data_IF_588845557111
#
_entry.id   IF_588845557111
#
_cell.length_a   1.000
_cell.length_b   1.000
_cell.length_c   1.000
_cell.angle_alpha   90.00
_cell.angle_beta   90.00
_cell.angle_gamma   90.00
#
_symmetry.space_group_name_H-M   'P 1'
#
loop_
_entity.id
_entity.type
_entity.pdbx_description
1 polymer ?
#
# COMPACT_ATOMS: atom_id res chain seq x y z
N UNK A 1 -33.69 -15.84 11.54
CA UNK A 1 -33.07 -15.59 12.18
C UNK A 1 -32.08 -14.34 11.51
N UNK A 2 -31.55 -13.54 12.11
CA UNK A 2 -30.38 -12.91 11.45
C UNK A 2 -29.28 -13.73 11.39
N UNK A 3 -28.66 -13.46 9.77
CA UNK A 3 -27.27 -14.44 9.15
C UNK A 3 -26.18 -13.92 10.30
N UNK A 4 -25.70 -12.98 10.48
CA UNK A 4 -24.78 -12.76 11.74
C UNK A 4 -24.83 -13.75 12.70
N UNK A 5 -26.24 -13.44 13.37
CA UNK A 5 -26.05 -14.13 14.69
C UNK A 5 -26.19 -15.93 14.14
N UNK A 6 -27.01 -16.64 13.24
CA UNK A 6 -26.31 -17.52 12.78
C UNK A 6 -25.18 -17.50 12.51
N UNK A 7 -24.21 -17.22 12.06
CA UNK A 7 -22.79 -17.26 11.67
C UNK A 7 -21.79 -17.26 13.02
N UNK A 8 -22.66 -16.66 14.10
CA UNK A 8 -21.97 -16.26 15.31
C UNK A 8 -21.80 -17.11 16.17
N UNK A 9 -23.28 -17.95 16.20
CA UNK A 9 -23.50 -19.60 16.38
C UNK A 9 -22.98 -20.47 16.26
N UNK A 10 -22.23 -20.42 15.14
CA UNK A 10 -22.11 -21.65 14.49
C UNK A 10 -20.39 -21.58 14.64
N UNK A 11 -19.38 -20.52 14.81
CA UNK A 11 -18.36 -19.70 15.28
C UNK A 11 -18.09 -20.71 16.03
N UNK A 12 -19.10 -19.92 17.34
CA UNK A 12 -18.55 -20.03 19.00
C UNK A 12 -19.22 -21.73 19.31
N UNK A 13 -19.76 -22.15 18.62
CA UNK A 13 -20.89 -23.82 18.92
C UNK A 13 -19.89 -24.62 18.38
N UNK A 14 -19.69 -24.77 16.93
CA UNK A 14 -19.13 -25.42 16.33
C UNK A 14 -17.42 -25.78 15.80
N UNK A 15 -17.19 -24.31 15.96
CA UNK A 15 -15.60 -23.87 15.80
C UNK A 15 -15.27 -23.82 17.03
N UNK A 16 -15.71 -23.29 18.29
CA UNK A 16 -15.36 -23.20 19.23
C UNK A 16 -14.31 -21.94 19.73
N UNK A 17 -14.37 -21.16 19.06
CA UNK A 17 -13.96 -19.75 18.71
C UNK A 17 -14.72 -18.65 19.60
N UNK A 18 -13.95 -17.80 20.45
CA UNK A 18 -14.72 -16.70 20.89
C UNK A 18 -14.80 -15.06 19.78
N UNK A 19 -15.57 -14.89 19.46
CA UNK A 19 -16.44 -13.78 18.96
C UNK A 19 -16.82 -13.11 20.16
N UNK A 20 -16.09 -11.82 20.08
CA UNK A 20 -16.01 -10.62 21.14
C UNK A 20 -17.29 -9.75 20.22
N UNK A 21 -17.09 -9.67 19.46
CA UNK A 21 -17.74 -8.64 18.72
C UNK A 21 -18.17 -8.43 17.08
N UNK A 22 -19.44 -8.34 16.46
CA UNK A 22 -20.19 -8.22 15.12
C UNK A 22 -20.91 -7.53 14.93
N UNK A 23 -20.79 -7.00 13.46
CA UNK A 23 -21.39 -6.05 13.18
C UNK A 23 -21.75 -6.27 11.51
N UNK A 24 -23.11 -5.65 10.97
CA UNK A 24 -22.86 -5.65 9.60
C UNK A 24 -22.35 -3.90 8.77
N UNK A 25 -20.93 -4.44 8.26
CA UNK A 25 -19.96 -3.57 7.43
C UNK A 25 -21.27 -2.70 6.60
N UNK A 26 -20.93 -1.24 6.10
CA UNK A 26 -21.84 -0.74 5.15
C UNK A 26 -21.52 -1.13 3.54
N UNK A 27 -20.52 -2.08 3.03
CA UNK A 27 -20.47 -3.06 2.01
C UNK A 27 -21.29 -4.55 1.88
N UNK A 28 -21.98 -4.64 2.53
CA UNK A 28 -22.74 -5.95 3.18
C UNK A 28 -22.04 -6.83 3.17
N UNK A 29 -21.33 -6.76 3.79
CA UNK A 29 -20.50 -7.86 4.63
C UNK A 29 -20.50 -7.50 6.34
N UNK A 30 -20.38 -8.96 6.62
CA UNK A 30 -20.33 -9.12 8.18
C UNK A 30 -18.81 -8.82 8.78
N UNK A 31 -18.86 -7.87 9.94
CA UNK A 31 -17.91 -7.96 10.60
C UNK A 31 -17.26 -8.96 11.50
N UNK A 32 -16.55 -9.67 12.05
CA UNK A 32 -16.10 -10.35 12.99
C UNK A 32 -14.81 -9.91 13.88
N UNK A 33 -14.85 -9.56 15.03
CA UNK A 33 -13.72 -9.43 16.11
C UNK A 33 -13.77 -10.81 16.62
N UNK A 34 -12.17 -11.45 17.32
CA UNK A 34 -12.07 -12.43 17.79
C UNK A 34 -11.30 -12.21 18.95
N UNK A 35 -11.56 -12.82 19.89
CA UNK A 35 -10.95 -12.65 21.25
C UNK A 35 -9.20 -12.55 21.16
N UNK A 36 -8.60 -13.26 20.69
CA UNK A 36 -7.05 -13.49 20.18
C UNK A 36 -6.69 -13.30 18.69
N UNK A 37 -5.59 -13.23 18.49
CA UNK A 37 -5.05 -13.44 17.09
C UNK A 37 -4.94 -15.02 16.78
N UNK A 38 -4.92 -15.97 17.40
CA UNK A 38 -4.38 -17.51 17.25
C UNK A 38 -6.23 -17.49 16.76
N UNK A 39 -7.50 -17.39 17.27
CA UNK A 39 -8.45 -17.58 16.78
C UNK A 39 -8.90 -16.95 15.52
N UNK A 40 -8.09 -15.69 15.50
CA UNK A 40 -8.32 -15.17 13.88
C UNK A 40 -7.83 -15.39 12.79
N UNK A 41 -6.51 -15.60 13.09
CA UNK A 41 -5.41 -16.75 11.84
C UNK A 41 -6.11 -17.91 11.85
N UNK A 42 -6.62 -18.55 12.97
CA UNK A 42 -7.64 -19.94 12.97
C UNK A 42 -8.57 -20.36 11.47
N UNK A 43 -9.64 -18.83 12.18
CA UNK A 43 -10.78 -18.72 11.18
C UNK A 43 -10.56 -18.59 9.63
N UNK A 44 -9.29 -17.69 9.29
CA UNK A 44 -8.97 -16.72 8.23
C UNK A 44 -8.65 -17.81 7.22
N UNK A 45 -7.62 -18.77 7.87
CA UNK A 45 -7.41 -19.95 7.01
C UNK A 45 -8.23 -21.16 6.92
N UNK A 46 -9.61 -21.17 7.52
CA UNK A 46 -10.29 -22.41 7.55
C UNK A 46 -10.88 -22.18 6.15
N UNK A 47 -11.35 -23.51 5.68
CA UNK A 47 -12.48 -23.90 4.52
C UNK A 47 -13.56 -23.11 4.75
N UNK A 48 -14.52 -22.63 3.62
CA UNK A 48 -15.83 -22.38 3.64
C UNK A 48 -16.42 -23.17 4.30
N UNK A 49 -17.43 -22.53 4.80
CA UNK A 49 -18.81 -23.69 6.41
C UNK A 49 -19.98 -22.77 5.31
N UNK A 50 -20.97 -24.12 5.32
CA UNK A 50 -22.53 -23.86 5.46
C UNK A 50 -22.81 -23.06 6.84
N UNK A 51 -23.85 -21.50 6.46
CA UNK A 51 -24.42 -21.69 7.42
C UNK A 51 -25.94 -21.46 6.91
N UNK A 52 -26.94 -21.67 7.20
CA UNK A 52 -28.21 -21.37 6.34
C UNK A 52 -28.05 -21.62 5.00
N UNK A 53 -28.04 -22.70 4.67
CA UNK A 53 -27.74 -22.91 2.79
C UNK A 53 -26.74 -22.03 2.18
N UNK A 54 -26.00 -21.21 3.24
CA UNK A 54 -25.31 -20.28 2.21
C UNK A 54 -23.53 -20.51 2.21
N UNK A 55 -22.82 -20.16 1.55
CA UNK A 55 -21.51 -20.62 2.09
C UNK A 55 -20.81 -19.55 2.84
N UNK A 56 -20.21 -19.47 3.62
CA UNK A 56 -19.40 -18.62 4.47
C UNK A 56 -18.16 -19.10 4.37
N UNK A 57 -17.38 -17.78 4.07
CA UNK A 57 -15.64 -17.82 4.50
C UNK A 57 -15.25 -16.33 4.64
N UNK A 58 -14.18 -16.39 5.86
CA UNK A 58 -13.88 -15.74 6.42
C UNK A 58 -12.54 -14.96 5.68
N UNK A 59 -12.28 -14.10 5.34
CA UNK A 59 -11.07 -12.94 4.83
C UNK A 59 -10.63 -12.08 5.62
N UNK A 60 -9.47 -11.40 5.13
CA UNK A 60 -9.16 -10.61 6.12
C UNK A 60 -9.45 -9.35 6.07
N UNK A 61 -9.80 -8.42 6.94
CA UNK A 61 -10.36 -7.13 6.73
C UNK A 61 -10.00 -6.35 5.61
N UNK A 62 -8.32 -6.37 5.85
CA UNK A 62 -7.58 -5.70 4.79
C UNK A 62 -7.74 -5.93 3.13
N UNK A 63 -8.17 -7.72 2.98
CA UNK A 63 -8.40 -8.71 1.45
C UNK A 63 -9.76 -8.70 1.24
N UNK A 64 -10.49 -8.10 1.71
CA UNK A 64 -12.00 -8.09 1.80
C UNK A 64 -12.61 -7.44 0.46
N UNK A 65 -13.52 -7.63 -0.22
CA UNK A 65 -14.36 -7.47 -1.70
C UNK A 65 -13.63 -6.29 -2.27
N UNK A 66 -13.60 -4.81 -0.91
CA UNK A 66 -13.19 -3.90 -1.55
C UNK A 66 -11.29 -3.62 -1.89
N UNK A 67 -10.55 -4.69 -1.65
CA UNK A 67 -9.29 -4.90 -1.65
C UNK A 67 -9.05 -5.52 -3.18
N UNK A 68 -8.67 -4.70 -3.88
CA UNK A 68 -8.14 -5.22 -5.47
C UNK A 68 -6.57 -5.19 -5.25
N UNK A 69 -6.10 -6.03 -5.69
CA UNK A 69 -4.42 -5.99 -6.19
C UNK A 69 -4.26 -4.94 -7.25
N UNK A 70 -4.04 -3.60 -7.23
CA UNK A 70 -3.90 -2.40 -8.10
C UNK A 70 -2.43 -2.68 -8.49
N UNK A 71 -1.99 -2.97 -9.58
CA UNK A 71 -0.67 -3.38 -10.10
C UNK A 71 -0.10 -1.67 -10.50
N UNK A 72 0.51 -1.14 -9.40
CA UNK A 72 1.43 -0.07 -9.65
C UNK A 72 2.63 -0.57 -11.08
N UNK A 73 2.76 -0.60 -11.82
CA UNK A 73 3.36 -1.25 -13.04
C UNK A 73 4.77 -0.64 -13.01
N UNK A 74 4.77 0.80 -12.78
CA UNK A 74 6.55 1.40 -12.78
C UNK A 74 6.87 2.02 -11.53
N UNK A 75 7.95 2.02 -11.97
CA UNK A 75 8.77 3.21 -10.99
C UNK A 75 9.53 4.03 -11.57
N UNK A 76 9.42 5.36 -11.49
CA UNK A 76 10.55 6.64 -12.05
C UNK A 76 10.69 7.63 -11.41
N UNK A 77 12.13 8.36 -12.27
CA UNK A 77 12.71 9.38 -11.33
C UNK A 77 11.53 10.52 -11.95
N UNK A 78 11.28 11.25 -11.15
CA UNK A 78 10.44 12.59 -11.47
C UNK A 78 11.16 13.86 -10.98
N UNK A 79 11.52 15.25 -11.88
CA UNK A 79 12.36 16.30 -11.45
C UNK A 79 11.17 17.35 -11.43
N UNK A 80 10.73 17.91 -9.63
CA UNK A 80 10.26 18.95 -10.07
C UNK A 80 10.89 19.94 -10.00
N UNK A 81 10.98 21.51 -10.78
CA UNK A 81 11.26 22.70 -10.87
C UNK A 81 10.85 23.74 -9.91
N UNK A 82 11.27 24.56 -9.42
CA UNK A 82 10.67 25.43 -8.87
C UNK A 82 9.84 25.21 -7.88
N UNK A 83 9.82 24.01 -7.76
CA UNK A 83 9.31 23.61 -6.12
C UNK A 83 9.36 24.46 -4.57
N UNK A 84 8.79 24.62 -4.11
CA UNK A 84 8.59 25.55 -2.93
C UNK A 84 9.94 25.09 -2.01
N UNK A 85 10.53 25.93 -1.58
CA UNK A 85 12.19 25.37 -0.50
C UNK A 85 11.02 25.25 0.75
N UNK A 86 10.34 25.81 1.63
CA UNK A 86 9.74 26.19 2.80
C UNK A 86 8.83 24.08 2.59
N UNK A 87 8.49 23.73 1.53
CA UNK A 87 8.02 22.64 1.24
C UNK A 87 8.49 21.36 1.35
N UNK A 88 9.94 21.96 0.97
CA UNK A 88 11.10 20.71 0.98
C UNK A 88 11.16 19.74 1.95
N UNK A 89 9.95 19.14 2.26
CA UNK A 89 10.12 17.85 3.40
C UNK A 89 9.93 16.85 3.01
N UNK A 90 9.74 15.70 3.62
CA UNK A 90 9.82 14.00 3.34
C UNK A 90 8.01 13.93 3.29
N UNK A 91 6.85 14.90 4.35
CA UNK A 91 5.76 14.51 4.34
C UNK A 91 5.10 15.54 3.21
N UNK A 92 5.65 16.65 2.90
CA UNK A 92 4.50 17.72 1.88
C UNK A 92 5.71 16.52 0.64
N UNK A 93 6.48 16.45 0.48
CA UNK A 93 7.03 15.06 -1.02
C UNK A 93 5.86 14.08 -0.71
N UNK A 94 5.95 13.53 -0.03
CA UNK A 94 4.93 12.28 -0.30
C UNK A 94 3.38 12.81 -0.30
N UNK A 95 2.77 13.70 0.30
CA UNK A 95 1.74 14.50 0.51
C UNK A 95 1.38 14.84 -1.54
N UNK A 96 2.36 15.46 -1.98
CA UNK A 96 2.08 15.89 -3.97
C UNK A 96 2.72 14.31 -4.32
N UNK A 97 3.35 13.23 -4.06
CA UNK A 97 3.61 12.27 -4.67
C UNK A 97 2.02 11.78 -4.83
N UNK A 98 1.28 11.51 -3.52
CA UNK A 98 -0.31 11.07 -3.31
C UNK A 98 -0.81 11.40 -4.30
N UNK A 99 -0.93 12.31 -5.10
CA UNK A 99 -1.73 12.78 -5.97
C UNK A 99 -1.46 11.51 -7.20
N UNK A 100 -0.63 10.94 -7.46
CA UNK A 100 -0.46 10.46 -9.09
C UNK A 100 0.14 9.14 -8.71
N UNK A 101 0.75 8.91 -7.55
CA UNK A 101 1.99 7.63 -7.07
C UNK A 101 2.21 7.59 -5.87
N UNK A 102 2.94 7.11 -5.25
CA UNK A 102 3.52 6.47 -3.83
C UNK A 102 5.19 7.11 -4.39
N UNK A 103 5.44 7.96 -3.32
CA UNK A 103 6.75 8.01 -2.99
C UNK A 103 7.94 7.28 -2.64
N UNK A 104 9.20 6.37 -3.34
CA UNK A 104 9.95 5.04 -2.92
C UNK A 104 10.75 6.25 -2.32
N UNK A 105 11.69 7.15 -3.17
CA UNK A 105 12.66 7.26 -2.96
C UNK A 105 12.81 9.40 -2.91
N UNK A 106 13.58 9.90 -2.33
CA UNK A 106 13.91 11.25 -2.12
C UNK A 106 15.27 11.52 -1.90
N UNK A 107 15.65 12.34 -2.98
CA UNK A 107 17.03 12.46 -3.01
C UNK A 107 17.25 14.22 -2.44
N UNK A 108 17.44 13.69 -1.10
CA UNK A 108 17.20 15.07 -0.17
C UNK A 108 18.65 15.75 -0.87
N UNK A 109 19.84 15.37 -0.49
CA UNK A 109 21.46 16.11 -0.95
C UNK A 109 21.33 16.16 -2.10
N UNK A 110 20.45 16.71 -2.68
CA UNK A 110 20.49 17.19 -4.02
C UNK A 110 21.21 19.12 -4.12
N UNK A 111 22.68 19.57 -4.66
CA UNK A 111 23.19 20.33 -4.79
C UNK A 111 22.20 21.55 -4.98
N UNK A 112 21.64 21.38 -5.84
CA UNK A 112 20.59 22.54 -6.84
C UNK A 112 19.28 22.53 -5.87
N UNK A 113 18.85 23.63 -5.31
CA UNK A 113 17.84 24.19 -4.67
C UNK A 113 16.95 24.37 -5.66
N UNK A 114 16.91 24.79 -7.17
CA UNK A 114 16.41 25.15 -7.93
C UNK A 114 15.42 23.60 -8.44
N UNK A 115 15.69 22.34 -7.60
CA UNK A 115 14.89 21.09 -8.63
C UNK A 115 14.39 20.46 -7.27
N UNK A 116 14.00 19.21 -7.03
CA UNK A 116 13.55 18.06 -6.75
C UNK A 116 13.43 16.78 -7.28
N UNK A 117 14.17 16.23 -6.86
CA UNK A 117 14.28 14.26 -7.21
C UNK A 117 13.93 13.59 -6.78
N UNK A 118 13.05 13.10 -7.32
CA UNK A 118 11.54 12.08 -6.12
C UNK A 118 11.71 10.59 -7.10
N UNK A 119 11.62 9.45 -6.51
CA UNK A 119 11.40 8.54 -7.06
C UNK A 119 10.00 7.64 -6.78
N UNK A 120 9.11 7.73 -8.33
CA UNK A 120 7.94 7.17 -7.34
C UNK A 120 7.34 5.96 -8.24
N UNK A 121 6.18 5.65 -7.71
CA UNK A 121 5.70 4.19 -7.73
C UNK A 121 5.02 5.02 -8.43
N UNK A 122 3.93 4.60 -9.79
CA UNK A 122 2.73 5.15 -10.59
C UNK A 122 2.19 3.79 -11.48
N UNK A 123 0.75 4.17 -12.09
CA UNK A 123 0.22 3.31 -12.65
C UNK A 123 0.74 3.50 -14.19
N UNK A 124 0.86 4.70 -15.13
CA UNK A 124 0.80 4.62 -16.27
C UNK A 124 1.41 5.85 -16.84
N UNK A 125 2.26 6.05 -17.43
CA UNK A 125 3.07 7.29 -17.98
C UNK A 125 2.20 8.40 -18.59
N UNK A 126 1.31 8.00 -18.95
CA UNK A 126 -0.20 8.62 -19.17
C UNK A 126 -0.74 9.89 -18.10
N UNK A 127 -0.45 8.96 -17.30
CA UNK A 127 -1.54 9.77 -15.99
C UNK A 127 -0.82 10.89 -15.31
N UNK A 128 0.66 10.44 -15.60
CA UNK A 128 1.58 11.43 -14.59
C UNK A 128 1.25 13.09 -14.86
N UNK A 129 0.53 13.92 -14.35
CA UNK A 129 0.73 15.07 -14.61
C UNK A 129 2.55 16.52 -15.11
N UNK A 130 1.84 16.97 -16.08
CA UNK A 130 3.07 17.93 -16.59
C UNK A 130 3.53 18.83 -15.31
N UNK A 131 2.75 19.10 -14.81
CA UNK A 131 2.67 20.16 -13.53
C UNK A 131 1.52 19.82 -12.06
N UNK A 132 2.19 20.37 -11.18
CA UNK A 132 2.14 19.74 -9.96
C UNK A 132 1.23 21.04 -9.08
N UNK A 133 -0.21 21.70 -8.67
CA UNK A 133 -0.30 22.35 -8.36
C UNK A 133 -0.23 21.69 -6.37
N UNK A 134 0.66 22.66 -5.46
CA UNK A 134 0.44 22.29 -3.89
C UNK A 134 -0.19 23.36 -3.30
N UNK A 135 -1.08 23.27 -2.45
CA UNK A 135 -1.82 23.93 -1.97
C UNK A 135 -1.08 24.26 -0.40
N UNK A 136 -1.11 25.28 0.81
CA UNK A 136 -0.34 25.21 2.12
C UNK A 136 -1.50 26.11 2.86
N UNK A 137 -1.95 25.75 3.63
CA UNK A 137 -3.03 26.85 4.96
C UNK A 137 -1.68 27.45 5.88
N UNK A 138 -1.03 28.65 5.57
CA UNK A 138 -0.18 29.25 6.97
C UNK A 138 -1.47 30.12 7.41
N UNK A 139 -1.95 30.08 8.11
CA UNK A 139 -2.53 30.13 9.30
C UNK A 139 -2.77 31.67 9.46
N UNK A 140 -1.72 32.25 8.75
CA UNK A 140 -1.75 33.94 9.18
C UNK A 140 -2.44 34.93 8.91
N UNK A 141 -3.47 34.73 7.85
CA UNK A 141 -4.29 35.62 7.10
C UNK A 141 -5.39 35.19 6.13
N UNK A 142 -5.41 33.77 7.40
CA UNK A 142 -7.08 33.19 6.51
C UNK A 142 -7.04 33.33 4.97
N UNK A 143 -5.76 33.46 3.96
CA UNK A 143 -5.55 32.78 2.66
C UNK A 143 -4.69 31.98 2.59
N UNK A 144 -5.41 30.38 1.89
CA UNK A 144 -4.13 29.68 1.11
C UNK A 144 -3.58 30.05 0.19
N UNK A 145 -1.90 29.25 0.15
CA UNK A 145 -0.73 30.10 -1.00
C UNK A 145 -0.82 28.72 -1.57
N UNK A 146 -0.32 28.79 -2.94
CA UNK A 146 -0.44 27.71 -4.24
C UNK A 146 0.87 27.92 -4.52
N UNK A 147 0.83 27.03 -4.78
CA UNK A 147 2.24 26.89 -5.83
C UNK A 147 2.33 26.15 -7.47
N UNK A 148 2.33 26.24 -8.37
CA UNK A 148 2.01 25.30 -9.14
C UNK A 148 3.73 24.90 -9.92
N UNK A 149 4.36 23.86 -9.93
CA UNK A 149 5.62 23.74 -9.98
C UNK A 149 5.39 22.98 -12.04
N UNK A 150 6.46 22.89 -12.63
CA UNK A 150 6.44 21.55 -13.58
C UNK A 150 7.10 20.44 -13.45
N UNK A 151 6.51 19.76 -13.78
CA UNK A 151 7.18 17.90 -13.73
C UNK A 151 7.53 16.98 -14.66
N UNK A 152 8.59 16.75 -14.76
CA UNK A 152 9.56 16.12 -15.81
C UNK A 152 9.52 14.29 -15.36
N UNK A 153 8.84 13.34 -16.09
CA UNK A 153 9.71 12.06 -15.97
C UNK A 153 10.88 12.14 -16.58
N UNK A 154 11.92 11.73 -15.85
CA UNK A 154 13.41 11.60 -16.57
C UNK A 154 13.96 9.80 -16.74
N UNK A 155 13.23 9.23 -15.73
CA UNK A 155 13.39 7.32 -16.18
C UNK A 155 12.20 6.70 -15.91
N UNK A 156 11.77 5.72 -16.39
CA UNK A 156 10.57 4.84 -15.79
C UNK A 156 11.03 3.48 -15.88
N UNK A 157 11.22 2.67 -15.24
CA UNK A 157 10.90 1.06 -15.00
C UNK A 157 10.04 0.27 -14.77
N UNK A 158 9.59 -0.56 -15.50
CA UNK A 158 9.05 -1.37 -14.91
C UNK A 158 9.27 -1.94 -13.33
N UNK A 159 8.21 -1.90 -12.47
CA UNK A 159 8.57 -2.23 -10.83
C UNK A 159 8.32 -4.10 -11.09
N UNK A 160 7.64 -4.82 -11.50
CA UNK A 160 7.62 -6.12 -11.66
C UNK A 160 8.74 -6.53 -12.27
N UNK A 161 10.37 -5.90 -12.31
CA UNK A 161 11.14 -6.48 -12.87
C UNK A 161 11.29 -8.16 -11.66
N UNK A 162 10.80 -8.86 -11.86
CA UNK A 162 11.31 -10.24 -11.49
C UNK A 162 12.85 -10.20 -11.21
N UNK A 163 13.70 -10.86 -10.50
CA UNK A 163 15.19 -10.76 -10.34
C UNK A 163 15.45 -11.98 -11.40
N UNK A 164 16.34 -12.04 -12.16
CA UNK A 164 16.31 -13.90 -12.59
C UNK A 164 16.76 -14.37 -11.91
N UNK A 165 16.36 -16.05 -12.29
CA UNK A 165 16.81 -17.29 -11.47
C UNK A 165 17.56 -17.02 -10.41
N UNK A 166 17.81 -17.66 -9.05
CA UNK A 166 19.02 -18.07 -8.49
C UNK A 166 20.26 -18.24 -8.82
N UNK A 167 21.40 -17.38 -9.28
CA UNK A 167 22.65 -18.28 -9.55
C UNK A 167 22.85 -19.33 -8.87
N UNK A 168 23.29 -20.42 -9.56
CA UNK A 168 23.09 -22.34 -8.46
C UNK A 168 24.68 -21.74 -7.61
N UNK A 169 24.50 -21.66 -6.16
CA UNK A 169 25.13 -21.93 -5.33
C UNK A 169 27.00 -22.14 -5.47
N UNK A 170 27.81 -20.84 -5.47
CA UNK A 170 29.29 -21.51 -6.20
C UNK A 170 29.41 -22.79 -5.26
N UNK A 171 30.02 -23.95 -6.08
CA UNK A 171 30.59 -25.04 -5.74
C UNK A 171 32.09 -24.60 -4.88
N UNK A 172 31.72 -25.61 -3.81
CA UNK A 172 33.02 -25.30 -2.46
C UNK A 172 34.18 -25.64 -3.54
N UNK A 173 35.35 -25.19 -3.91
CA UNK A 173 36.51 -25.98 -4.20
C UNK A 173 37.15 -26.21 -2.86
N UNK A 174 37.52 -27.00 -2.60
CA UNK A 174 38.20 -27.24 -1.19
C UNK A 174 39.63 -26.89 -1.59
N UNK A 175 40.17 -25.91 -1.39
CA UNK A 175 41.90 -25.38 -1.64
C UNK A 175 42.80 -26.44 -0.91
N UNK A 176 42.85 -27.68 -1.02
CA UNK A 176 43.95 -28.28 -0.11
C UNK A 176 45.40 -27.43 -0.27
N UNK A 177 46.07 -26.99 0.48
CA UNK A 177 46.98 -26.53 1.14
C UNK A 177 48.19 -27.37 1.49
N UNK A 178 49.35 -27.63 -0.02
CA UNK A 178 50.50 -28.07 1.15
C UNK A 178 50.79 -28.24 1.99
N UNK A 179 51.66 -29.60 2.80
CA UNK A 179 52.09 -29.55 4.10
C UNK A 179 53.76 -29.17 3.85
#
# INVERSE_FOLDING_TARGET
MDLLIAIRHHVVNNMLLQVDRYNLHPLGVGIFKFGNLVEWDLIVNSPPFIVHERMIRFVKHNEAKNCKQAPFARAGWFMFLGYPLDLKTLDFLQQVCSSFGQLLFWHSQDPSFARVLVKVLYDDDLDVPRSLTVKHDQELDGASRSWTFPMFLLQSDLADHWPGDEDPAPQTTAILTPS
#
